data_IF_487684030908
#
_entry.id   IF_487684030908
#
_cell.length_a   1.000
_cell.length_b   1.000
_cell.length_c   1.000
_cell.angle_alpha   90.00
_cell.angle_beta   90.00
_cell.angle_gamma   90.00
#
_symmetry.space_group_name_H-M   'P 1'
#
loop_
_entity.id
_entity.type
_entity.pdbx_description
1 polymer ?
#
# COMPACT_ATOMS: atom_id res chain seq x y z
N UNK A 1 27.16 0.38 -7.99
CA UNK A 1 26.24 0.31 -8.97
C UNK A 1 25.02 0.79 -8.70
N UNK A 2 23.90 1.97 -9.32
CA UNK A 2 22.92 2.28 -8.95
C UNK A 2 21.52 1.29 -9.22
N UNK A 3 21.00 1.07 -8.33
CA UNK A 3 19.75 0.37 -8.45
C UNK A 3 18.34 1.43 -9.27
N UNK A 4 17.68 0.49 -10.02
CA UNK A 4 16.77 1.12 -11.14
C UNK A 4 15.73 2.02 -10.54
N UNK A 5 15.46 1.37 -9.28
CA UNK A 5 14.58 2.71 -8.59
C UNK A 5 14.75 3.36 -7.88
N UNK A 6 15.89 3.68 -6.99
CA UNK A 6 16.64 4.25 -6.32
C UNK A 6 16.36 5.47 -6.53
N UNK A 7 15.91 6.16 -4.99
CA UNK A 7 15.70 7.29 -4.61
C UNK A 7 13.85 7.72 -4.67
N UNK A 8 13.40 6.24 -5.61
CA UNK A 8 11.83 6.48 -5.31
C UNK A 8 11.32 5.91 -4.17
N UNK A 9 10.19 6.64 -3.42
CA UNK A 9 9.71 6.51 -2.52
C UNK A 9 8.05 6.00 -3.04
N UNK A 10 7.43 5.09 -2.14
CA UNK A 10 5.94 4.07 -2.71
C UNK A 10 5.42 3.77 -1.02
N UNK A 11 4.15 4.81 -1.05
CA UNK A 11 3.54 4.21 -0.09
C UNK A 11 2.06 3.20 -0.38
N UNK A 12 2.48 1.95 0.25
CA UNK A 12 2.16 0.57 -0.09
C UNK A 12 0.98 0.54 0.68
N UNK A 13 -0.23 0.58 0.18
CA UNK A 13 -1.72 0.72 1.08
C UNK A 13 -2.18 -0.77 0.60
N UNK A 14 -1.76 -1.75 0.30
CA UNK A 14 -2.03 -2.93 -0.50
C UNK A 14 -2.21 -4.08 0.26
N UNK A 15 -2.68 -4.79 0.06
CA UNK A 15 -3.16 -6.22 1.27
C UNK A 15 -3.57 -7.98 0.54
N UNK A 16 -2.91 -8.46 0.97
CA UNK A 16 -3.25 -10.01 0.01
C UNK A 16 -1.99 -10.36 -0.46
N UNK A 17 -2.72 -9.94 -2.07
CA UNK A 17 -1.36 -10.94 -2.62
C UNK A 17 -1.23 -9.54 -4.24
N UNK A 18 -2.09 -9.25 -4.70
CA UNK A 18 -1.63 -8.97 -6.18
C UNK A 18 -1.51 -7.38 -6.01
N UNK A 19 -1.58 -6.49 -4.72
CA UNK A 19 -0.78 -5.37 -4.78
C UNK A 19 0.46 -5.50 -3.86
N UNK A 20 0.64 -6.32 -2.90
CA UNK A 20 2.32 -6.71 -2.15
C UNK A 20 2.83 -7.72 -3.30
N UNK A 21 2.51 -8.27 -4.26
CA UNK A 21 3.36 -8.88 -5.09
C UNK A 21 4.13 -7.29 -5.63
N UNK A 22 3.36 -6.43 -6.49
CA UNK A 22 3.64 -5.39 -7.07
C UNK A 22 4.64 -4.70 -6.52
N UNK A 23 4.42 -3.93 -5.30
CA UNK A 23 4.86 -3.08 -4.13
C UNK A 23 6.85 -3.95 -4.36
N UNK A 24 6.23 -5.36 -3.95
CA UNK A 24 7.73 -6.11 -3.38
C UNK A 24 8.73 -5.97 -4.41
N UNK A 25 8.05 -6.29 -5.76
CA UNK A 25 9.16 -6.02 -6.89
C UNK A 25 9.71 -4.56 -6.78
N UNK A 26 9.06 -3.88 -6.77
CA UNK A 26 9.72 -2.48 -6.94
C UNK A 26 10.72 -2.18 -5.63
N UNK A 27 10.09 -2.55 -4.75
CA UNK A 27 11.59 -2.46 -3.55
C UNK A 27 12.88 -3.13 -4.13
N UNK A 28 12.71 -4.51 -4.74
CA UNK A 28 13.62 -5.11 -5.52
C UNK A 28 14.53 -4.56 -6.25
N UNK A 29 13.77 -3.64 -7.14
CA UNK A 29 14.67 -2.88 -8.10
C UNK A 29 14.83 -1.59 -7.20
N UNK A 30 15.04 -0.89 -6.07
CA UNK A 30 15.22 -0.24 -5.01
C UNK A 30 14.50 1.06 -4.82
N UNK A 31 13.58 1.07 -5.02
CA UNK A 31 12.60 1.51 -4.14
C UNK A 31 11.92 1.59 -3.03
N UNK A 32 11.92 2.50 -1.99
CA UNK A 32 11.77 2.70 -0.38
C UNK A 32 10.29 2.58 -0.13
N UNK A 33 9.76 1.51 -0.07
CA UNK A 33 8.39 0.59 -0.15
C UNK A 33 8.06 0.93 1.69
N UNK A 34 7.28 1.62 1.32
CA UNK A 34 6.56 1.93 2.90
C UNK A 34 4.87 1.69 3.28
N UNK A 35 4.99 -0.11 3.50
CA UNK A 35 3.50 -0.44 3.82
C UNK A 35 2.93 -0.02 5.28
N UNK A 36 1.89 0.27 4.64
CA UNK A 36 0.81 1.04 5.38
C UNK A 36 0.04 0.17 6.21
N UNK A 37 -0.22 -0.21 7.12
CA UNK A 37 -1.17 -1.19 7.87
C UNK A 37 -2.13 -0.84 8.96
N UNK A 38 -3.03 -1.63 9.28
CA UNK A 38 -3.95 -1.44 10.27
C UNK A 38 -3.28 -1.73 11.85
N UNK A 39 -3.49 -0.80 12.41
CA UNK A 39 -3.13 -1.30 14.16
C UNK A 39 -3.06 -2.49 14.68
N UNK A 40 -2.53 -3.22 15.25
CA UNK A 40 -3.38 -4.36 16.17
C UNK A 40 -3.30 -6.04 15.06
N UNK A 41 -4.05 -5.23 13.95
CA UNK A 41 -4.14 -6.70 12.95
C UNK A 41 -3.45 -6.90 11.97
N UNK A 42 -2.80 -5.74 11.07
CA UNK A 42 -2.05 -6.04 10.04
C UNK A 42 -2.45 -6.05 8.77
N UNK A 43 -1.82 -6.65 7.82
CA UNK A 43 -2.28 -7.15 6.61
C UNK A 43 -2.79 -8.52 7.17
N UNK A 44 -3.88 -9.14 6.50
CA UNK A 44 -4.13 -10.34 6.95
C UNK A 44 -3.61 -11.82 6.35
N UNK A 45 -2.85 -11.10 5.33
CA UNK A 45 -1.78 -12.66 5.31
C UNK A 45 -0.33 -13.23 6.75
N UNK A 46 -0.52 -12.13 7.51
CA UNK A 46 -0.10 -12.50 8.67
C UNK A 46 -0.23 -13.62 9.54
N UNK A 47 -1.66 -13.45 9.37
CA UNK A 47 -2.00 -14.72 10.23
C UNK A 47 -2.69 -15.75 9.17
N UNK A 48 -2.33 -15.78 8.05
CA UNK A 48 -3.39 -16.57 6.89
C UNK A 48 -2.10 -17.79 6.80
N UNK A 49 -2.40 -18.96 6.98
CA UNK A 49 -1.76 -20.19 6.90
C UNK A 49 -0.72 -20.48 7.56
N UNK A 50 -0.59 -20.26 8.81
CA UNK A 50 0.60 -19.87 9.77
C UNK A 50 1.34 -21.48 10.08
N UNK A 51 2.14 -21.62 9.61
CA UNK A 51 3.20 -22.67 10.14
C UNK A 51 3.55 -22.78 11.60
N UNK A 52 3.84 -21.48 11.92
CA UNK A 52 4.56 -21.39 13.31
C UNK A 52 3.68 -20.56 14.35
N UNK A 53 3.09 -20.56 15.37
CA UNK A 53 2.41 -19.84 16.26
C UNK A 53 2.80 -18.62 16.61
N UNK A 54 2.09 -17.45 16.42
CA UNK A 54 2.31 -15.83 16.43
C UNK A 54 3.53 -15.42 16.13
N UNK A 55 3.68 -16.09 15.01
CA UNK A 55 4.48 -15.55 13.92
C UNK A 55 4.06 -15.35 12.71
N UNK A 56 4.58 -14.07 11.87
CA UNK A 56 4.04 -13.90 10.97
C UNK A 56 4.03 -15.34 9.42
N UNK A 57 3.42 -15.06 8.98
CA UNK A 57 3.20 -16.32 7.92
C UNK A 57 4.03 -16.56 6.74
N UNK A 58 4.09 -17.50 6.58
CA UNK A 58 5.14 -17.35 5.07
C UNK A 58 4.39 -16.67 3.60
N UNK A 59 2.75 -16.94 3.94
CA UNK A 59 2.33 -16.11 2.89
C UNK A 59 2.38 -14.34 3.34
N UNK A 60 2.69 -13.76 4.27
CA UNK A 60 2.99 -12.39 4.11
C UNK A 60 4.21 -12.17 4.38
N UNK A 61 5.60 -13.40 4.55
CA UNK A 61 6.92 -13.58 4.52
C UNK A 61 6.91 -13.12 3.47
N UNK A 62 6.82 -14.08 2.07
CA UNK A 62 7.21 -14.06 0.84
C UNK A 62 6.61 -12.94 -0.08
N UNK A 63 5.94 -12.11 0.41
CA UNK A 63 5.27 -11.13 -0.65
C UNK A 63 5.94 -9.68 0.04
N UNK A 64 6.22 -9.71 1.19
CA UNK A 64 6.90 -8.15 1.64
C UNK A 64 8.08 -8.15 1.84
N UNK A 65 9.11 -8.59 1.84
CA UNK A 65 10.44 -8.25 1.30
C UNK A 65 10.49 -7.05 1.08
N UNK A 66 11.55 -6.53 1.84
CA UNK A 66 12.40 -5.22 1.41
C UNK A 66 11.34 -4.01 1.53
N UNK A 67 10.23 -4.13 2.31
CA UNK A 67 9.22 -2.96 2.76
C UNK A 67 9.75 -2.73 4.36
N UNK A 68 9.33 -1.28 5.02
CA UNK A 68 9.35 -0.87 5.80
C UNK A 68 7.65 -1.57 6.53
N UNK A 69 6.98 -1.79 7.28
CA UNK A 69 6.03 -1.01 7.71
C UNK A 69 5.83 -0.24 8.74
N UNK A 70 4.67 0.29 8.74
CA UNK A 70 3.97 1.12 10.07
C UNK A 70 2.65 1.07 10.12
N UNK A 71 1.88 1.13 11.16
CA UNK A 71 0.35 0.87 11.47
C UNK A 71 0.15 2.42 11.75
N UNK A 72 -1.00 2.39 10.91
CA UNK A 72 -2.00 3.88 10.70
C UNK A 72 -2.97 3.18 10.70
N UNK A 73 -4.10 4.37 11.85
CA UNK A 73 -5.78 4.52 11.30
C UNK A 73 -6.03 5.74 11.13
N UNK A 74 -6.31 5.61 9.63
CA UNK A 74 -6.83 6.80 8.77
C UNK A 74 -8.53 7.30 9.48
N UNK A 75 -8.85 6.41 9.71
CA UNK A 75 -10.33 6.94 10.62
C UNK A 75 -10.13 7.82 11.51
N UNK A 76 -9.08 8.16 12.66
CA UNK A 76 -9.01 9.54 13.32
C UNK A 76 -8.33 10.25 12.27
N UNK A 77 -8.56 11.71 13.00
CA UNK A 77 -8.21 12.78 12.67
C UNK A 77 -6.86 12.99 11.95
N UNK A 78 -5.61 12.74 13.28
CA UNK A 78 -4.55 12.66 13.43
C UNK A 78 -3.81 11.85 12.54
N UNK A 79 -4.39 10.48 12.43
CA UNK A 79 -3.94 9.35 11.36
C UNK A 79 -4.14 10.01 10.01
N UNK A 80 -5.22 10.88 9.87
CA UNK A 80 -5.52 11.34 8.42
C UNK A 80 -4.65 12.45 7.66
N UNK A 81 -4.08 13.30 8.99
CA UNK A 81 -2.99 14.09 8.98
C UNK A 81 -1.96 14.01 8.86
N UNK A 82 -1.54 12.27 9.66
CA UNK A 82 -0.30 11.77 9.27
C UNK A 82 -0.51 11.03 7.82
N UNK A 83 -1.43 10.26 7.36
CA UNK A 83 -1.49 9.57 6.23
C UNK A 83 -1.28 10.91 5.13
N UNK A 84 -2.06 12.18 4.81
CA UNK A 84 -1.66 12.81 3.88
C UNK A 84 -0.64 13.87 4.07
N UNK A 85 0.71 13.66 5.11
CA UNK A 85 1.86 13.84 5.00
C UNK A 85 2.65 12.74 4.34
N UNK A 86 2.60 11.56 4.72
CA UNK A 86 3.35 10.17 3.90
C UNK A 86 2.92 10.29 2.65
N UNK A 87 1.56 10.74 2.21
CA UNK A 87 1.34 10.88 0.51
C UNK A 87 2.21 12.16 -0.06
N UNK A 88 2.25 13.09 0.73
CA UNK A 88 2.95 14.26 0.15
C UNK A 88 4.29 13.97 0.10
N UNK A 89 4.86 12.88 0.61
CA UNK A 89 6.70 12.42 1.11
C UNK A 89 7.02 11.26 -0.07
N UNK A 90 5.47 10.68 -0.21
CA UNK A 90 6.12 9.26 -1.73
C UNK A 90 6.04 10.17 -3.14
N UNK A 91 6.74 9.19 -3.78
CA UNK A 91 6.41 9.86 -5.24
C UNK A 91 4.89 9.02 -5.91
N UNK A 92 4.53 7.91 -5.30
CA UNK A 92 2.92 7.61 -5.30
C UNK A 92 2.54 6.39 -5.06
N UNK A 93 1.44 6.26 -4.77
CA UNK A 93 1.24 5.50 -4.12
C UNK A 93 0.23 4.30 -4.39
N UNK A 94 0.42 3.09 -4.48
CA UNK A 94 -0.45 1.61 -4.53
C UNK A 94 -1.49 1.28 -3.67
N UNK A 95 -2.65 0.71 -4.70
CA UNK A 95 -3.54 0.37 -3.18
C UNK A 95 -4.08 -0.80 -3.98
N UNK A 96 -5.23 -1.74 -3.10
CA UNK A 96 -6.32 -2.80 -3.82
C UNK A 96 -7.38 -2.64 -3.28
N UNK A 97 -7.91 -1.97 -2.63
CA UNK A 97 -9.11 -1.58 -2.00
C UNK A 97 -10.13 -1.89 -2.96
N UNK A 98 -11.61 -2.20 -2.35
CA UNK A 98 -12.70 -2.14 -3.14
C UNK A 98 -13.09 -0.54 -3.59
N UNK A 99 -13.25 -0.58 -4.75
CA UNK A 99 -13.70 0.98 -5.91
C UNK A 99 -14.04 1.69 -4.84
N UNK A 100 -13.80 2.59 -4.21
CA UNK A 100 -14.11 4.34 -3.71
C UNK A 100 -13.65 4.03 -2.41
N UNK A 101 -13.16 3.21 -1.62
CA UNK A 101 -12.64 2.78 -0.29
C UNK A 101 -11.95 4.31 0.03
N UNK A 102 -11.00 4.54 -0.66
CA UNK A 102 -10.14 5.64 -0.80
C UNK A 102 -10.49 6.94 -0.51
N UNK A 103 -11.97 6.98 -1.65
CA UNK A 103 -12.44 8.46 -1.09
C UNK A 103 -13.59 8.10 -0.20
N UNK A 104 -14.27 7.22 0.25
CA UNK A 104 -14.85 6.97 1.59
C UNK A 104 -13.49 7.06 2.83
N UNK A 105 -12.26 7.08 2.49
CA UNK A 105 -11.47 7.20 3.67
C UNK A 105 -10.79 8.92 3.70
N UNK A 106 -11.71 9.31 2.56
CA UNK A 106 -11.17 11.00 3.21
C UNK A 106 -10.35 11.47 1.95
N UNK A 107 -9.94 10.36 0.93
CA UNK A 107 -8.87 11.15 0.20
C UNK A 107 -9.36 11.56 -1.17
N UNK A 108 -10.04 12.05 -1.42
CA UNK A 108 -11.13 11.49 -3.38
C UNK A 108 -9.74 11.30 -4.17
N UNK A 109 -9.42 10.77 -5.14
CA UNK A 109 -8.96 11.21 -6.08
C UNK A 109 -9.48 12.65 -7.18
N UNK A 110 -8.45 13.64 -6.77
CA UNK A 110 -8.71 14.67 -7.71
C UNK A 110 -7.41 15.56 -7.25
N UNK A 111 -7.60 16.37 -8.98
CA UNK A 111 -6.41 17.27 -9.03
C UNK A 111 -5.59 17.88 -7.95
N UNK A 112 -3.77 17.32 -7.55
CA UNK A 112 -3.66 18.00 -6.43
C UNK A 112 -2.76 19.05 -6.55
N UNK A 113 -2.95 20.58 -6.92
CA UNK A 113 -2.18 21.71 -6.95
C UNK A 113 -0.75 22.05 -6.86
N UNK A 114 -0.05 20.79 -6.60
CA UNK A 114 1.59 20.99 -6.46
C UNK A 114 1.85 20.41 -7.61
N UNK A 115 1.31 19.88 -9.30
CA UNK A 115 1.75 19.60 -10.41
C UNK A 115 2.66 17.73 -9.99
N UNK A 116 3.00 17.28 -8.88
CA UNK A 116 2.66 15.69 -8.68
C UNK A 116 1.43 14.65 -8.63
N UNK A 117 1.94 13.98 -9.85
CA UNK A 117 0.58 12.65 -9.74
C UNK A 117 0.81 11.87 -9.11
N UNK A 118 0.20 11.87 -7.67
CA UNK A 118 0.08 10.84 -7.08
C UNK A 118 -0.68 10.35 -7.82
N UNK A 119 -0.15 8.95 -9.26
CA UNK A 119 -0.32 8.37 -9.48
C UNK A 119 -0.90 6.60 -8.02
N UNK A 120 -2.18 6.71 -8.75
CA UNK A 120 -2.74 5.56 -7.61
C UNK A 120 -2.75 4.39 -8.84
N UNK A 121 -2.10 3.22 -8.53
CA UNK A 121 -1.65 2.43 -9.39
C UNK A 121 -3.08 1.05 -8.82
N UNK A 122 -4.37 1.36 -8.85
CA UNK A 122 -4.89 0.54 -8.66
C UNK A 122 -5.26 -1.06 -8.96
N UNK A 123 -4.45 -2.27 -8.63
CA UNK A 123 -4.67 -3.06 -9.02
C UNK A 123 -5.64 -4.62 -8.88
N UNK A 124 -6.84 -4.27 -8.44
CA UNK A 124 -7.85 -4.71 -7.93
C UNK A 124 -9.41 -4.12 -8.73
N UNK A 125 -9.46 -3.91 -9.83
CA UNK A 125 -10.94 -3.61 -10.29
C UNK A 125 -11.31 -5.44 -10.70
N UNK A 126 -11.70 -6.12 -9.93
CA UNK A 126 -12.24 -7.35 -10.02
C UNK A 126 -13.00 -7.00 -11.69
N UNK A 127 -13.37 -8.03 -12.38
CA UNK A 127 -14.03 -7.90 -13.82
C UNK A 127 -14.86 -6.71 -13.83
N UNK A 128 -14.63 -5.86 -14.51
CA UNK A 128 -15.89 -4.68 -14.22
C UNK A 128 -17.11 -5.30 -15.09
N UNK A 129 -18.31 -6.20 -15.13
CA UNK A 129 -19.13 -6.15 -15.56
C UNK A 129 -19.87 -4.88 -15.95
N UNK A 130 -19.88 -4.72 -17.11
CA UNK A 130 -20.51 -3.57 -17.98
C UNK A 130 -21.65 -4.15 -18.13
N UNK A 131 -22.43 -4.53 -17.14
CA UNK A 131 -23.96 -4.37 -17.45
C UNK A 131 -23.94 -3.70 -19.12
N UNK A 132 -24.41 -4.62 -19.88
CA UNK A 132 -24.68 -4.05 -20.65
C UNK A 132 -26.07 -3.04 -21.31
#
# INVERSE_FOLDING_TARGET
>A
MTKALEGIRILDMTHVQSGPTCTQLLAWFGADVIKVERPGVGDATRGQLRDIPDVDSLYFTMLNHNKRSVTLNTKHETGKDIFTRLIKHCDFMVENFAPGAIDRMGFPMGENPRNKPAYDICLSQGVRSRAF
#
